data_IF_590962944637
#
_entry.id   IF_590962944637
#
_cell.length_a   1.000
_cell.length_b   1.000
_cell.length_c   1.000
_cell.angle_alpha   90.00
_cell.angle_beta   90.00
_cell.angle_gamma   90.00
#
_symmetry.space_group_name_H-M   'P 1'
#
loop_
_entity.id
_entity.type
_entity.pdbx_description
1 polymer ?
#
# COMPACT_ATOMS: atom_id res chain seq x y z
N UNK A 1 8.90 18.16 -7.33
CA UNK A 1 8.54 16.73 -7.76
C UNK A 1 7.81 15.47 -6.88
N UNK A 2 6.54 14.99 -6.96
CA UNK A 2 5.81 14.45 -6.23
C UNK A 2 6.27 12.44 -6.73
N UNK A 3 6.47 11.88 -5.85
CA UNK A 3 6.96 10.13 -5.88
C UNK A 3 5.98 9.77 -6.06
N UNK A 4 5.54 8.51 -6.66
CA UNK A 4 4.76 6.94 -6.17
C UNK A 4 5.41 6.00 -6.64
N UNK A 5 5.51 5.12 -5.18
CA UNK A 5 6.05 4.07 -5.43
C UNK A 5 5.53 2.73 -6.14
N UNK A 6 5.13 2.12 -6.51
CA UNK A 6 4.72 1.00 -6.84
C UNK A 6 3.69 1.63 -8.25
N UNK A 7 4.40 2.35 -8.72
CA UNK A 7 3.71 2.98 -10.01
C UNK A 7 2.76 1.70 -10.97
N UNK A 8 3.21 0.55 -11.06
CA UNK A 8 2.22 -0.46 -11.69
C UNK A 8 1.24 -0.87 -10.86
N UNK A 9 1.61 -0.84 -9.69
CA UNK A 9 0.12 -1.22 -8.81
C UNK A 9 -1.23 -0.91 -9.35
N UNK A 10 -1.97 -1.30 -8.58
CA UNK A 10 -3.73 -1.24 -8.45
C UNK A 10 -3.84 -0.03 -8.49
N UNK A 11 -3.38 0.81 -7.69
CA UNK A 11 -3.92 2.67 -7.28
C UNK A 11 -2.92 3.23 -7.61
N UNK A 12 -1.28 3.00 -7.96
CA UNK A 12 -0.52 3.61 -8.76
C UNK A 12 -0.74 3.62 -10.35
N UNK A 13 -1.54 2.90 -10.75
CA UNK A 13 -2.14 3.13 -12.22
C UNK A 13 -3.83 3.75 -12.42
N UNK A 14 -4.06 3.77 -10.78
CA UNK A 14 -4.89 4.88 -10.70
C UNK A 14 -4.64 6.10 -10.36
N UNK A 15 -3.78 6.22 -9.82
CA UNK A 15 -3.53 7.61 -9.67
C UNK A 15 -2.63 8.16 -10.66
N UNK A 16 -1.71 7.50 -11.59
CA UNK A 16 -1.58 7.27 -13.17
C UNK A 16 -2.77 8.28 -13.88
N UNK A 17 -3.86 7.71 -14.04
CA UNK A 17 -4.78 7.81 -14.91
C UNK A 17 -5.71 8.98 -14.36
N UNK A 18 -5.71 9.55 -13.14
CA UNK A 18 -6.06 10.87 -12.34
C UNK A 18 -4.99 12.13 -12.54
N UNK A 19 -3.95 11.91 -12.51
CA UNK A 19 -2.59 13.08 -12.58
C UNK A 19 -2.62 13.00 -14.24
N UNK A 20 -3.06 12.39 -14.81
CA UNK A 20 -2.52 12.47 -16.33
C UNK A 20 -3.95 13.72 -16.83
N UNK A 21 -5.29 13.60 -16.00
CA UNK A 21 -6.24 14.66 -16.47
C UNK A 21 -6.02 16.10 -15.61
N UNK A 22 -4.93 15.85 -14.81
CA UNK A 22 -5.25 16.58 -13.90
C UNK A 22 -4.43 18.20 -14.76
N UNK A 23 -5.13 19.59 -14.75
CA UNK A 23 -4.64 20.60 -14.75
C UNK A 23 -3.53 21.33 -13.85
N UNK A 24 -3.09 20.55 -13.11
CA UNK A 24 -1.89 21.21 -12.08
C UNK A 24 -0.82 20.72 -12.45
N UNK A 25 0.37 21.55 -12.77
CA UNK A 25 1.13 21.46 -12.73
C UNK A 25 2.47 21.00 -11.88
N UNK A 26 1.70 19.71 -11.25
CA UNK A 26 2.75 18.81 -10.43
C UNK A 26 3.58 18.02 -11.54
N UNK A 27 4.72 17.75 -10.74
CA UNK A 27 6.00 16.67 -11.21
C UNK A 27 5.45 15.58 -10.60
N UNK A 28 4.63 14.70 -11.37
CA UNK A 28 4.38 13.28 -10.71
C UNK A 28 5.15 12.32 -11.35
N UNK A 29 6.04 11.43 -10.50
CA UNK A 29 7.12 10.56 -11.02
C UNK A 29 6.37 9.10 -10.81
N UNK A 30 6.25 8.31 -11.45
CA UNK A 30 6.00 6.72 -11.00
C UNK A 30 6.70 6.10 -11.31
N UNK A 31 6.86 5.22 -10.00
CA UNK A 31 8.64 4.19 -9.77
C UNK A 31 7.98 2.75 -9.73
N UNK A 32 8.00 2.01 -10.67
CA UNK A 32 8.09 0.41 -10.62
C UNK A 32 8.44 -0.48 -9.78
N UNK A 33 8.64 -1.69 -9.48
CA UNK A 33 9.27 -2.04 -8.67
C UNK A 33 10.89 -2.56 -9.80
N UNK A 34 10.74 -2.51 -11.11
CA UNK A 34 12.03 -2.60 -11.69
C UNK A 34 12.82 -1.48 -11.46
N UNK A 35 12.04 0.10 -11.71
CA UNK A 35 12.75 1.32 -11.11
C UNK A 35 13.14 1.56 -9.86
N UNK A 36 12.43 0.71 -8.45
CA UNK A 36 13.30 1.74 -7.16
C UNK A 36 12.50 0.00 -6.67
N UNK A 37 13.46 -0.80 -6.21
CA UNK A 37 13.32 -1.87 -5.39
C UNK A 37 13.11 -0.97 -3.97
N UNK A 38 12.16 -1.15 -3.51
CA UNK A 38 12.41 -0.36 -1.90
C UNK A 38 12.87 -1.01 -0.75
N UNK A 39 13.21 -2.41 -1.04
CA UNK A 39 14.61 -3.02 -0.01
C UNK A 39 15.78 -2.65 -0.61
N UNK A 40 16.21 -1.94 -1.40
CA UNK A 40 17.44 -1.49 -2.06
C UNK A 40 17.50 -0.08 -1.49
N UNK A 41 18.08 0.00 -0.13
CA UNK A 41 18.40 1.38 0.42
C UNK A 41 19.42 2.51 -0.40
N UNK A 42 20.12 2.06 -1.02
CA UNK A 42 20.90 2.91 -2.04
C UNK A 42 20.38 2.78 -3.42
N UNK A 43 19.26 2.50 -3.70
CA UNK A 43 18.60 2.61 -4.80
C UNK A 43 17.55 4.10 -4.07
N UNK A 44 16.71 3.51 -2.83
CA UNK A 44 16.13 5.04 -2.48
C UNK A 44 17.45 5.75 -2.42
N UNK A 45 17.89 6.21 -1.70
CA UNK A 45 19.07 7.39 -1.64
C UNK A 45 18.81 7.70 -2.79
N UNK A 46 19.64 7.14 -4.08
CA UNK A 46 20.17 7.96 -4.94
C UNK A 46 18.99 8.39 -6.00
N UNK A 47 17.39 7.79 -6.03
CA UNK A 47 16.52 8.25 -6.57
C UNK A 47 15.64 9.70 -5.43
N UNK A 48 15.83 9.65 -3.86
CA UNK A 48 15.55 10.79 -3.51
C UNK A 48 17.00 12.09 -3.60
N UNK A 49 17.89 12.04 -3.67
CA UNK A 49 19.07 12.48 -3.96
C UNK A 49 18.52 13.43 -4.90
N UNK A 50 18.50 12.37 -6.43
CA UNK A 50 18.42 13.07 -7.38
C UNK A 50 16.61 14.22 -7.37
N UNK A 51 15.61 13.34 -7.37
CA UNK A 51 14.40 13.66 -7.43
C UNK A 51 14.51 14.72 -6.16
N UNK A 52 14.89 14.73 -4.90
CA UNK A 52 14.24 15.84 -3.73
C UNK A 52 13.08 16.51 -3.63
N UNK A 53 12.22 14.84 -3.63
CA UNK A 53 10.31 15.04 -3.36
C UNK A 53 10.35 15.79 -2.38
N UNK A 54 8.92 16.49 -2.77
CA UNK A 54 7.96 17.01 -1.21
C UNK A 54 7.34 16.09 -1.01
N UNK A 55 6.37 15.30 -1.95
CA UNK A 55 5.64 14.45 -1.59
C UNK A 55 6.27 13.26 -2.18
N UNK A 56 6.09 12.09 -1.05
CA UNK A 56 6.22 10.58 -1.45
C UNK A 56 5.21 9.75 -1.17
N UNK A 57 4.46 9.01 -2.30
CA UNK A 57 3.50 8.08 -2.15
C UNK A 57 3.50 6.75 -2.32
N UNK A 58 3.95 6.39 -1.61
CA UNK A 58 4.26 4.73 -0.85
C UNK A 58 2.69 3.69 -1.16
N UNK A 59 2.97 3.22 -2.74
CA UNK A 59 1.75 1.98 -2.73
C UNK A 59 2.23 0.86 -3.23
N UNK A 60 3.53 0.64 -2.58
CA UNK A 60 4.28 -0.76 -2.83
C UNK A 60 4.07 -1.63 -1.73
N UNK A 61 3.73 -2.33 -1.50
CA UNK A 61 3.56 -3.72 -0.57
C UNK A 61 3.72 -4.49 -1.16
N UNK A 62 4.11 -6.01 0.13
CA UNK A 62 3.93 -7.05 -0.17
C UNK A 62 2.47 -7.65 0.12
N UNK A 63 1.36 -7.92 -0.59
CA UNK A 63 -0.03 -7.98 -0.62
C UNK A 63 -0.39 -9.59 -0.76
N UNK A 64 0.29 -10.61 -0.64
CA UNK A 64 -0.43 -12.03 -0.93
C UNK A 64 -0.60 -12.39 0.77
N UNK A 65 -1.87 -12.22 1.35
CA UNK A 65 -1.88 -12.42 2.45
C UNK A 65 -1.61 -13.72 2.92
N UNK A 66 -2.13 -15.07 2.00
CA UNK A 66 -2.18 -16.09 3.01
C UNK A 66 -0.80 -16.78 2.66
N UNK A 67 0.23 -16.36 1.37
CA UNK A 67 1.38 -16.95 1.22
C UNK A 67 2.38 -15.53 2.02
N UNK A 68 2.01 -14.89 2.89
CA UNK A 68 2.95 -14.29 3.81
C UNK A 68 3.12 -15.01 4.96
N UNK A 69 2.19 -16.08 5.38
CA UNK A 69 2.41 -17.20 6.72
C UNK A 69 3.90 -17.92 6.52
N UNK A 70 3.79 -18.39 5.13
CA UNK A 70 4.86 -18.95 4.63
C UNK A 70 6.24 -18.24 4.33
N UNK A 71 5.92 -17.17 3.84
CA UNK A 71 6.79 -15.95 3.40
C UNK A 71 7.20 -14.88 4.39
N UNK A 72 7.30 -15.13 5.35
CA UNK A 72 7.31 -14.00 6.59
C UNK A 72 8.48 -13.14 6.03
N UNK A 73 9.62 -13.74 5.82
CA UNK A 73 10.90 -12.62 5.82
C UNK A 73 10.75 -11.47 4.80
N UNK A 74 10.20 -12.07 3.25
CA UNK A 74 9.93 -10.69 2.38
C UNK A 74 8.69 -10.16 2.63
N UNK A 75 7.66 -10.51 3.33
CA UNK A 75 6.59 -9.84 3.64
C UNK A 75 7.05 -8.65 5.02
N UNK A 76 7.52 -9.11 5.96
CA UNK A 76 8.70 -8.04 6.87
C UNK A 76 9.70 -7.39 5.95
N UNK A 77 10.55 -7.71 5.32
CA UNK A 77 11.07 -6.89 4.66
C UNK A 77 10.91 -6.01 3.47
N UNK A 78 9.71 -6.12 2.99
CA UNK A 78 9.06 -4.96 2.45
C UNK A 78 7.90 -4.16 3.16
N UNK A 79 7.28 -4.73 4.11
CA UNK A 79 5.96 -3.90 4.71
C UNK A 79 6.47 -3.51 6.26
N UNK A 80 7.55 -3.80 6.88
CA UNK A 80 8.53 -3.02 7.41
C UNK A 80 9.35 -2.50 7.60
N UNK A 81 10.95 -3.57 7.41
CA UNK A 81 12.30 -2.92 7.02
C UNK A 81 12.01 -1.97 6.12
N UNK A 82 11.57 -1.99 4.83
CA UNK A 82 11.38 -1.14 3.72
C UNK A 82 10.89 0.12 3.92
N UNK A 83 9.74 0.13 4.68
CA UNK A 83 8.97 1.03 5.00
C UNK A 83 9.83 1.73 5.92
N UNK A 84 10.70 1.35 7.09
CA UNK A 84 11.33 2.22 7.65
C UNK A 84 12.14 2.79 7.36
N UNK A 85 13.19 2.00 6.29
CA UNK A 85 14.11 2.65 5.64
C UNK A 85 13.56 4.31 4.44
N UNK A 86 12.64 4.09 4.31
CA UNK A 86 11.95 4.71 3.53
C UNK A 86 11.39 6.39 4.28
N UNK A 87 10.83 6.07 5.44
CA UNK A 87 10.68 6.92 6.55
C UNK A 87 12.15 7.73 6.63
N UNK A 88 12.95 7.21 6.78
CA UNK A 88 14.44 7.60 7.26
C UNK A 88 14.71 8.50 6.22
N UNK A 89 15.01 8.51 5.10
CA UNK A 89 14.83 9.05 3.91
C UNK A 89 13.97 9.76 3.94
N UNK A 90 12.99 10.10 3.97
CA UNK A 90 11.73 11.00 4.00
C UNK A 90 12.39 12.27 4.94
N UNK A 91 12.57 11.56 6.01
CA UNK A 91 13.19 12.49 6.85
C UNK A 91 14.48 13.73 6.58
N UNK A 92 15.02 12.58 5.87
CA UNK A 92 16.63 13.46 5.61
C UNK A 92 16.17 14.05 5.08
N UNK A 93 15.11 14.01 3.93
CA UNK A 93 14.85 14.61 2.58
C UNK A 93 14.04 16.33 2.29
N UNK A 94 13.03 16.19 3.97
CA UNK A 94 11.80 16.87 4.38
C UNK A 94 10.64 16.62 3.61
N UNK A 95 10.68 15.44 3.48
CA UNK A 95 9.77 14.88 2.25
C UNK A 95 8.35 14.39 3.02
N UNK A 96 7.12 14.56 2.53
CA UNK A 96 6.05 14.12 3.64
C UNK A 96 5.27 13.01 2.87
N UNK A 97 5.70 11.96 3.49
CA UNK A 97 4.91 10.68 3.61
C UNK A 97 3.58 10.27 3.25
N UNK A 98 2.90 9.94 2.52
CA UNK A 98 1.77 9.30 2.59
C UNK A 98 2.05 7.83 2.11
N UNK A 99 1.47 6.67 2.79
CA UNK A 99 1.66 5.47 3.16
C UNK A 99 0.37 4.61 3.11
N UNK A 100 -0.16 3.46 2.50
CA UNK A 100 -1.51 2.81 1.91
C UNK A 100 -1.07 1.81 3.24
N UNK A 101 -1.93 1.76 3.88
CA UNK A 101 -1.93 0.39 5.00
C UNK A 101 -2.90 -0.29 4.80
N UNK A 102 -3.34 -1.06 5.71
CA UNK A 102 -4.21 -2.11 5.95
C UNK A 102 -5.78 -2.38 6.84
N UNK A 103 -6.55 -2.90 6.43
CA UNK A 103 -7.54 -3.17 8.10
C UNK A 103 -7.10 -3.94 8.87
N UNK A 104 -6.25 -5.14 8.06
CA UNK A 104 -5.72 -5.83 8.61
C UNK A 104 -4.60 -6.04 9.33
N UNK A 105 -4.48 -4.36 10.14
CA UNK A 105 -3.69 -4.05 11.19
C UNK A 105 -4.94 -4.42 12.75
N UNK A 106 -6.48 -4.80 12.06
CA UNK A 106 -7.25 -5.15 13.08
C UNK A 106 -7.76 -6.58 13.37
N UNK A 107 -7.93 -7.00 14.58
CA UNK A 107 -8.31 -8.17 14.68
C UNK A 107 -9.74 -9.13 14.13
N UNK A 108 -10.32 -8.16 13.51
CA UNK A 108 -11.31 -8.20 12.89
C UNK A 108 -12.82 -8.64 13.41
N UNK A 109 -12.57 -8.35 15.14
CA UNK A 109 -13.63 -9.02 16.32
C UNK A 109 -14.55 -8.02 15.93
N UNK A 110 -14.67 -6.98 15.74
CA UNK A 110 -15.34 -5.32 15.63
C UNK A 110 -16.64 -6.21 15.18
N UNK A 111 -17.85 -6.15 15.28
CA UNK A 111 -19.02 -5.77 14.52
C UNK A 111 -19.51 -4.01 14.14
N UNK A 112 -18.85 -3.37 14.56
CA UNK A 112 -19.43 -2.16 14.78
C UNK A 112 -17.95 -1.56 13.48
N UNK A 113 -18.16 -0.21 12.92
CA UNK A 113 -17.57 0.84 12.62
C UNK A 113 -16.27 1.24 12.92
N UNK A 114 -15.08 0.91 12.55
CA UNK A 114 -13.40 0.89 13.25
C UNK A 114 -12.96 2.78 12.62
N UNK A 115 -12.49 3.05 13.98
CA UNK A 115 -11.50 4.84 13.71
C UNK A 115 -10.67 4.27 13.70
N UNK A 116 -9.68 5.46 13.54
CA UNK A 116 -8.23 5.81 13.70
C UNK A 116 -7.81 5.16 14.80
N UNK A 117 -8.19 5.69 15.86
CA UNK A 117 -8.25 5.52 17.31
C UNK A 117 -8.05 3.94 18.28
N UNK A 118 -8.95 3.14 17.27
CA UNK A 118 -9.09 2.17 18.01
C UNK A 118 -7.73 1.06 17.86
N UNK A 119 -7.72 0.25 18.71
CA UNK A 119 -6.28 -0.64 19.03
C UNK A 119 -6.19 -1.91 17.86
N UNK A 120 -4.97 -1.79 17.16
CA UNK A 120 -4.32 -2.19 16.24
C UNK A 120 -3.79 -3.97 17.41
N UNK A 121 -4.45 -5.07 15.99
CA UNK A 121 -3.86 -6.40 16.74
C UNK A 121 -4.49 -7.18 16.25
N UNK A 122 -2.94 -7.36 15.05
CA UNK A 122 -3.15 -7.89 13.67
C UNK A 122 -2.92 -9.47 13.83
N UNK A 123 -3.72 -10.03 13.74
CA UNK A 123 -4.03 -11.72 13.81
C UNK A 123 -3.26 -12.84 12.54
N UNK A 124 -2.19 -11.91 11.63
CA UNK A 124 -1.42 -12.77 10.54
C UNK A 124 -0.61 -12.04 10.28
N UNK A 125 0.53 -12.63 9.16
CA UNK A 125 2.17 -11.92 9.37
C UNK A 125 1.51 -10.66 8.29
N UNK A 126 0.70 -10.70 7.33
CA UNK A 126 0.85 -9.91 6.80
C UNK A 126 0.23 -8.27 7.46
N UNK A 127 -0.96 -8.77 7.82
CA UNK A 127 -1.12 -7.51 8.78
C UNK A 127 -0.07 -7.00 10.01
N UNK A 128 0.37 -8.07 10.69
CA UNK A 128 1.24 -7.90 11.63
C UNK A 128 2.79 -6.88 10.71
N UNK A 129 2.90 -7.36 10.24
CA UNK A 129 4.15 -6.46 9.04
C UNK A 129 3.54 -5.54 8.28
N UNK A 130 2.52 -5.15 8.55
CA UNK A 130 1.95 -4.04 8.18
C UNK A 130 2.03 -2.95 9.43
N UNK A 131 1.45 -3.55 10.20
CA UNK A 131 1.58 -2.85 11.48
C UNK A 131 2.31 -2.05 11.92
N UNK A 132 3.29 -3.07 12.09
CA UNK A 132 4.82 -2.57 12.16
C UNK A 132 5.81 -1.83 10.99
N UNK A 133 5.15 -1.81 9.83
CA UNK A 133 5.14 -0.16 9.32
C UNK A 133 4.97 0.94 9.49
N UNK A 134 3.70 0.56 9.96
CA UNK A 134 2.97 2.11 10.27
C UNK A 134 3.80 2.47 11.69
N UNK A 135 4.02 1.82 12.67
CA UNK A 135 4.71 2.48 13.94
C UNK A 135 6.24 2.86 13.93
N UNK A 136 6.89 1.83 12.78
CA UNK A 136 7.96 2.36 12.16
C UNK A 136 7.60 4.10 11.61
N UNK A 137 6.86 4.22 10.80
CA UNK A 137 6.72 5.53 10.15
C UNK A 137 6.89 6.23 11.54
N UNK A 138 5.43 6.07 12.13
CA UNK A 138 4.89 7.17 12.91
C UNK A 138 5.99 7.25 14.39
N UNK A 139 6.73 6.78 14.60
CA UNK A 139 8.24 6.75 15.41
C UNK A 139 9.43 7.72 14.72
N UNK A 140 9.31 7.44 13.81
CA UNK A 140 10.73 8.04 12.79
C UNK A 140 10.00 9.79 12.00
N UNK A 141 8.96 9.78 11.22
CA UNK A 141 8.79 10.69 10.68
C UNK A 141 7.46 11.62 10.89
N UNK A 142 7.25 12.56 11.52
CA UNK A 142 6.71 13.36 11.61
C UNK A 142 5.59 13.91 10.65
N UNK A 143 6.19 14.03 9.38
CA UNK A 143 5.42 14.58 8.34
C UNK A 143 4.30 13.35 7.63
N UNK A 144 4.02 12.69 7.82
CA UNK A 144 2.78 11.42 7.06
C UNK A 144 1.83 11.35 7.53
N UNK A 145 0.96 10.52 6.45
CA UNK A 145 -0.13 10.37 6.66
C UNK A 145 -0.06 8.65 6.58
N UNK A 146 -1.37 7.93 6.88
CA UNK A 146 -0.99 6.37 6.94
C UNK A 146 -2.83 6.39 6.55
N UNK A 147 -2.45 5.61 5.39
CA UNK A 147 -4.20 5.29 5.23
C UNK A 147 -4.64 4.10 4.46
N UNK A 148 -5.50 3.26 5.75
CA UNK A 148 -5.80 2.35 5.89
C UNK A 148 -7.14 2.09 4.71
N UNK A 149 -6.93 0.75 4.34
CA UNK A 149 -7.90 0.68 3.01
C UNK A 149 -8.01 -0.75 3.06
N UNK A 150 -9.17 -1.14 2.90
CA UNK A 150 -9.76 -2.65 2.44
C UNK A 150 -10.40 -2.72 1.30
N UNK A 151 -10.22 -3.89 0.60
CA UNK A 151 -11.12 -4.87 -0.47
C UNK A 151 -10.73 -3.94 -1.73
N UNK A 152 -9.52 -3.46 -2.25
CA UNK A 152 -9.13 -2.74 -2.84
C UNK A 152 -9.94 -3.33 -4.53
N UNK A 153 -10.39 -2.47 -5.16
CA UNK A 153 -10.41 -3.06 -6.38
C UNK A 153 -10.55 -1.68 -7.56
N UNK A 154 -10.61 -2.26 -8.53
CA UNK A 154 -10.56 -1.48 -10.03
C UNK A 154 -10.64 -2.15 -11.47
N UNK A 155 -10.97 -1.16 -12.54
CA UNK A 155 -10.33 -1.59 -13.90
C UNK A 155 -8.77 -2.48 -13.75
N UNK A 156 -7.94 -1.65 -12.98
CA UNK A 156 -6.63 -1.49 -13.19
C UNK A 156 -5.83 -2.81 -12.50
N UNK A 157 -5.29 -3.63 -12.83
CA UNK A 157 -4.29 -5.12 -12.40
C UNK A 157 -5.15 -6.47 -12.05
N UNK A 158 -4.79 -6.90 -10.96
CA UNK A 158 -5.78 -7.91 -10.96
C UNK A 158 -6.35 -7.46 -9.25
N UNK A 159 -7.49 -8.20 -8.91
CA UNK A 159 -8.14 -7.94 -7.71
C UNK A 159 -9.66 -9.02 -7.55
N UNK A 160 -10.06 -9.25 -6.67
CA UNK A 160 -11.03 -9.93 -6.53
C UNK A 160 -12.70 -10.07 -7.23
N UNK A 161 -12.65 -9.13 -7.44
CA UNK A 161 -13.82 -8.70 -8.38
C UNK A 161 -13.47 -9.25 -10.16
N UNK A 162 -12.68 -8.85 -10.66
CA UNK A 162 -12.02 -9.48 -11.54
C UNK A 162 -11.56 -11.13 -11.67
N UNK A 163 -11.28 -11.11 -11.04
CA UNK A 163 -11.02 -12.92 -10.45
C UNK A 163 -12.44 -13.60 -10.50
N UNK A 164 -13.27 -12.97 -9.27
CA UNK A 164 -14.62 -13.97 -10.16
C UNK A 164 -15.17 -13.76 -11.40
N UNK A 165 -15.26 -12.35 -12.03
CA UNK A 165 -15.90 -12.65 -13.06
C UNK A 165 -14.93 -13.42 -13.92
N UNK A 166 -13.78 -13.42 -14.28
CA UNK A 166 -13.10 -14.50 -14.69
C UNK A 166 -13.30 -15.82 -14.82
N UNK A 167 -13.71 -16.32 -13.64
CA UNK A 167 -13.78 -17.50 -12.74
C UNK A 167 -15.67 -17.95 -13.14
N UNK A 168 -16.30 -16.91 -13.13
CA UNK A 168 -17.68 -17.26 -13.30
C UNK A 168 -18.09 -17.37 -15.33
N UNK A 169 -16.86 -17.19 -15.66
CA UNK A 169 -16.87 -17.78 -17.39
C UNK A 169 -16.54 -19.16 -17.65
N UNK A 170 -15.57 -19.95 -16.63
CA UNK A 170 -15.48 -21.44 -16.65
C UNK A 170 -15.50 -22.05 -15.80
N UNK A 171 -16.25 -21.49 -14.85
CA UNK A 171 -16.54 -22.64 -13.23
C UNK A 171 -18.44 -22.50 -13.27
N UNK A 172 -18.98 -23.76 -12.83
CA UNK A 172 -20.41 -23.62 -12.62
C UNK A 172 -20.95 -23.28 -11.05
N UNK A 173 -19.73 -23.79 -10.45
CA UNK A 173 -19.70 -23.20 -8.52
C UNK A 173 -18.78 -22.87 -8.36
N UNK A 174 -18.49 -21.56 -7.34
CA UNK A 174 -17.50 -21.40 -7.07
C UNK A 174 -17.75 -21.29 -5.17
N UNK A 175 -16.48 -21.85 -4.55
CA UNK A 175 -16.49 -21.37 -3.02
C UNK A 175 -16.08 -20.32 -2.76
N UNK A 176 -16.59 -19.37 -1.78
CA UNK A 176 -16.43 -18.02 -1.56
C UNK A 176 -16.44 -17.91 -0.01
N UNK A 177 -15.29 -17.52 0.76
CA UNK A 177 -15.52 -17.32 2.36
C UNK A 177 -16.54 -16.01 2.49
N UNK A 178 -17.35 -16.49 3.54
CA UNK A 178 -19.02 -15.64 3.55
C UNK A 178 -18.93 -15.00 4.79
N UNK A 179 -17.65 -15.06 5.81
CA UNK A 179 -17.88 -14.73 7.53
C UNK A 179 -17.08 -14.00 7.40
N UNK A 180 -16.15 -12.87 6.96
CA UNK A 180 -15.83 -11.72 6.85
C UNK A 180 -16.59 -10.72 6.18
N UNK A 181 -16.48 -9.78 7.02
CA UNK A 181 -17.46 -8.58 6.30
C UNK A 181 -16.20 -7.54 6.80
N UNK A 182 -16.16 -6.86 5.28
CA UNK A 182 -15.48 -5.64 4.92
C UNK A 182 -16.08 -4.51 4.10
N UNK A 183 -15.40 -2.91 3.73
CA UNK A 183 -16.11 -2.39 2.89
C UNK A 183 -15.06 -2.13 1.71
N UNK A 184 -15.78 -2.43 0.54
CA UNK A 184 -15.19 -2.36 -0.94
C UNK A 184 -14.14 -1.01 -1.04
N UNK A 185 -13.22 -0.66 -1.32
CA UNK A 185 -12.50 0.61 -1.70
C UNK A 185 -12.61 0.68 -3.45
N UNK A 186 -12.77 1.50 -4.22
CA UNK A 186 -12.50 2.03 -5.34
C UNK A 186 -11.60 2.55 -5.40
N UNK A 187 -10.98 2.10 -6.14
CA UNK A 187 -9.32 2.87 -6.14
C UNK A 187 -9.04 4.07 -6.75
N UNK A 188 -9.98 4.71 -7.62
CA UNK A 188 -9.94 5.64 -8.73
C UNK A 188 -10.67 6.58 -7.67
N UNK A 189 -11.69 6.46 -6.55
CA UNK A 189 -11.89 7.08 -5.55
C UNK A 189 -10.92 7.35 -4.34
N UNK A 190 -10.13 6.17 -4.30
CA UNK A 190 -8.97 6.14 -2.95
C UNK A 190 -7.90 7.29 -3.55
N UNK A 191 -7.72 7.22 -5.17
CA UNK A 191 -6.51 8.01 -5.58
C UNK A 191 -7.01 9.38 -6.27
#
# INVERSE_FOLDING_TARGET
HIIIIGGNGQLGQCLQSITSRSEQSFNYIFLSSAELNITDSAQMQGVFERLKPVYCINCAAYTAVDQAEDDQANAFAINRDAVKGLAEICLAYDTTLLHISTDFVFDGASSKPLVETDACAPINVYGQSKYEGEQAIANILQKHFIIRTSWLYSEKANNFCKTMIKLAQSKTQLQVIYDQVGTPTYAMDLA
#
